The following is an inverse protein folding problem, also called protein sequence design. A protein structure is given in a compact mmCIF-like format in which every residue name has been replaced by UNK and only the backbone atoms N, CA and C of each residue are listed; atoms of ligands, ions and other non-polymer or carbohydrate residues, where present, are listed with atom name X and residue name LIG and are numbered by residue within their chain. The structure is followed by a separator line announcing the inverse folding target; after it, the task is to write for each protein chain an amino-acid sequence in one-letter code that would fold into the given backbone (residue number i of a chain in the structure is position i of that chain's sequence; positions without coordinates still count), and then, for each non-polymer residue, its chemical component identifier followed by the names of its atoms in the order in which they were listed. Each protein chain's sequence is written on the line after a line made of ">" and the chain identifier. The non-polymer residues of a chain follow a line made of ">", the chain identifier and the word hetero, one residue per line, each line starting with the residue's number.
data_IF_142809033426
#
_entry.id   IF_142809033426
#
_cell.length_a   1.000
_cell.length_b   1.000
_cell.length_c   1.000
_cell.angle_alpha   90.00
_cell.angle_beta   90.00
_cell.angle_gamma   90.00
#
_symmetry.space_group_name_H-M   'P 1'
#
loop_
_entity.id
_entity.type
_entity.pdbx_description
1 polymer ?
#
# COMPACT_ATOMS: atom_id res chain seq x y z
N UNK A 1 1.05 25.03 -9.82
CA UNK A 1 1.20 23.44 -10.12
C UNK A 1 -0.14 23.15 -9.62
N UNK A 2 -1.24 22.27 -10.01
CA UNK A 2 -2.85 22.47 -9.89
C UNK A 2 -2.35 20.93 -9.15
N UNK A 3 -2.77 20.81 -7.73
CA UNK A 3 -2.90 19.35 -6.95
C UNK A 3 -3.72 18.45 -7.20
N UNK A 4 -4.37 17.99 -7.77
CA UNK A 4 -5.46 17.66 -8.96
C UNK A 4 -5.59 16.68 -9.83
N UNK A 5 -4.98 15.36 -9.56
CA UNK A 5 -4.75 14.36 -10.30
C UNK A 5 -4.58 13.27 -9.44
N UNK A 6 -4.41 12.95 -8.27
CA UNK A 6 -4.83 12.20 -7.49
C UNK A 6 -6.15 11.02 -6.75
N UNK A 7 -6.58 10.92 -8.25
CA UNK A 7 -7.56 9.23 -8.17
C UNK A 7 -6.93 8.55 -9.12
N UNK A 8 -7.22 7.36 -7.95
CA UNK A 8 -7.70 5.91 -8.62
C UNK A 8 -6.20 4.84 -9.12
N UNK A 9 -5.11 5.34 -9.26
CA UNK A 9 -4.02 4.65 -9.41
C UNK A 9 -2.79 4.14 -8.12
N UNK A 10 -2.94 4.51 -6.44
CA UNK A 10 -2.75 4.70 -5.60
C UNK A 10 -2.94 4.13 -4.26
N UNK A 11 -4.48 3.70 -4.24
CA UNK A 11 -4.90 2.89 -3.27
C UNK A 11 -4.45 2.32 -2.19
N UNK A 12 -3.20 1.87 -2.86
CA UNK A 12 -3.03 0.25 -1.90
C UNK A 12 -1.42 0.96 -1.38
N UNK A 13 -1.02 2.23 -2.20
CA UNK A 13 0.36 2.84 -1.70
C UNK A 13 0.30 3.88 -0.79
N UNK A 14 0.99 3.70 0.67
CA UNK A 14 1.12 3.87 1.83
C UNK A 14 2.28 4.41 2.39
N UNK A 15 2.34 5.46 3.55
CA UNK A 15 3.85 5.45 4.21
C UNK A 15 3.26 4.36 5.30
N UNK A 16 4.51 3.89 5.27
CA UNK A 16 4.51 2.47 6.28
C UNK A 16 5.78 3.43 7.19
N UNK A 17 5.22 3.54 8.54
CA UNK A 17 5.93 4.31 9.67
C UNK A 17 6.45 3.34 10.71
N UNK A 18 7.49 3.76 10.06
CA UNK A 18 8.71 2.71 11.13
C UNK A 18 9.27 4.13 12.53
N UNK A 19 10.30 3.07 13.59
CA UNK A 19 10.53 4.16 14.69
C UNK A 19 10.80 5.45 14.34
N UNK A 20 12.09 5.31 13.50
CA UNK A 20 12.46 6.60 13.36
C UNK A 20 12.49 7.26 11.65
N UNK A 21 11.95 6.50 10.67
CA UNK A 21 11.90 6.78 9.39
C UNK A 21 10.27 5.88 8.84
N UNK A 22 9.68 7.18 8.15
CA UNK A 22 8.71 6.58 7.09
C UNK A 22 9.09 6.10 5.54
N UNK A 23 8.70 4.94 5.68
CA UNK A 23 9.24 4.74 3.94
C UNK A 23 7.75 4.52 3.25
N UNK A 24 7.61 4.60 1.90
CA UNK A 24 6.66 4.30 1.16
C UNK A 24 6.48 2.53 0.89
N UNK A 25 5.45 2.15 1.05
CA UNK A 25 5.58 0.80 1.00
C UNK A 25 3.86 0.44 -0.02
N UNK A 26 3.82 -1.00 -0.34
CA UNK A 26 2.24 -1.03 -0.84
C UNK A 26 1.95 -2.20 0.21
N UNK A 27 0.90 -1.84 0.92
CA UNK A 27 -0.17 -3.11 2.00
C UNK A 27 -0.95 -3.47 0.95
N UNK A 28 -1.09 -3.61 -0.56
CA UNK A 28 -2.17 -4.99 -1.40
C UNK A 28 -2.53 -6.53 -0.98
N UNK A 29 -0.98 -7.00 -0.11
CA UNK A 29 -1.55 -7.77 -0.21
C UNK A 29 -1.96 -8.25 1.74
N UNK A 30 -1.75 -7.27 2.52
CA UNK A 30 -2.54 -7.26 3.71
C UNK A 30 -4.13 -7.49 3.26
N UNK A 31 -4.48 -8.94 3.47
CA UNK A 31 -5.90 -8.93 3.22
C UNK A 31 -7.21 -7.79 3.44
N UNK A 32 -6.88 -7.21 4.44
CA UNK A 32 -8.08 -6.44 4.94
C UNK A 32 -7.94 -5.12 4.15
N UNK A 33 -6.90 -4.89 3.65
CA UNK A 33 -6.79 -3.58 2.75
C UNK A 33 -6.75 -4.35 1.08
N UNK A 34 -6.06 -5.17 0.30
CA UNK A 34 -5.97 -5.67 -0.69
C UNK A 34 -7.51 -6.24 -1.14
N UNK A 35 -8.54 -6.48 -0.34
CA UNK A 35 -9.76 -7.11 -0.58
C UNK A 35 -10.69 -5.91 -0.55
N UNK A 36 -10.30 -4.38 -0.12
CA UNK A 36 -11.42 -3.59 0.34
C UNK A 36 -12.14 -4.08 1.56
N UNK A 37 -12.03 -4.64 2.25
CA UNK A 37 -12.71 -5.08 4.10
C UNK A 37 -12.80 -4.11 4.82
N UNK A 38 -11.12 -3.35 4.29
CA UNK A 38 -11.44 -1.53 5.47
C UNK A 38 -10.25 -0.56 4.50
N UNK A 39 -11.32 0.16 4.99
CA UNK A 39 -10.47 1.78 3.75
C UNK A 39 -8.60 1.73 4.24
N UNK A 40 -8.03 2.11 3.10
CA UNK A 40 -6.68 1.82 3.36
C UNK A 40 -5.93 3.07 3.19
N UNK A 41 -5.51 3.42 4.71
CA UNK A 41 -5.11 4.77 5.43
C UNK A 41 -3.99 5.12 4.70
N UNK A 42 -3.86 6.34 4.84
CA UNK A 42 -2.79 7.32 3.91
C UNK A 42 -0.68 6.49 5.00
N UNK A 43 -1.45 6.19 5.74
CA UNK A 43 -0.07 6.32 6.57
C UNK A 43 -0.37 5.03 7.81
N UNK A 44 0.37 3.84 7.76
CA UNK A 44 0.34 2.36 8.41
C UNK A 44 1.70 2.56 9.51
N UNK A 45 1.27 2.27 10.73
CA UNK A 45 2.26 1.83 11.19
C UNK A 45 3.25 0.45 11.13
N UNK A 46 4.39 0.69 11.10
CA UNK A 46 5.33 -1.11 10.73
C UNK A 46 4.64 -2.20 11.81
N UNK A 47 4.03 -1.84 12.71
CA UNK A 47 3.46 -3.33 13.77
C UNK A 47 2.71 -3.57 13.66
N UNK A 48 1.89 -2.80 13.13
CA UNK A 48 0.48 -2.83 12.35
C UNK A 48 0.02 -4.17 11.83
N UNK A 49 1.60 -3.84 10.02
CA UNK A 49 1.60 -4.35 9.50
C UNK A 49 2.17 -5.49 9.51
N UNK A 50 3.16 -5.89 10.48
CA UNK A 50 4.11 -7.10 11.38
C UNK A 50 2.90 -8.13 12.45
N UNK A 51 2.30 -7.63 12.40
CA UNK A 51 0.86 -8.13 12.89
C UNK A 51 0.28 -8.94 12.26
N UNK A 52 -0.08 -8.50 11.27
CA UNK A 52 -1.13 -9.14 9.73
C UNK A 52 -0.51 -10.07 8.50
N UNK A 53 1.30 -10.03 8.42
CA UNK A 53 1.88 -10.37 7.36
C UNK A 53 3.02 -10.70 7.81
N UNK A 54 3.52 -10.55 9.33
CA UNK A 54 4.39 -10.71 9.77
C UNK A 54 5.94 -10.05 8.78
N UNK A 55 7.56 -10.64 9.55
CA UNK A 55 8.26 -9.51 8.83
C UNK A 55 8.38 -9.86 7.11
N UNK A 56 8.21 -10.99 7.02
CA UNK A 56 8.48 -11.84 4.99
C UNK A 56 7.15 -10.69 4.38
N UNK A 57 6.01 -10.97 4.85
CA UNK A 57 5.37 -9.84 4.35
C UNK A 57 5.28 -8.18 4.68
N UNK A 58 6.04 -7.75 5.28
CA UNK A 58 6.59 -6.19 5.75
C UNK A 58 7.70 -6.29 4.64
N UNK A 59 8.35 -7.33 4.57
CA UNK A 59 9.36 -7.20 3.30
C UNK A 59 8.54 -6.86 2.23
N UNK A 60 7.87 -7.79 1.39
CA UNK A 60 7.03 -7.46 0.23
C UNK A 60 6.13 -6.41 0.24
N UNK A 61 6.02 -5.42 1.37
CA UNK A 61 5.38 -4.68 1.32
C UNK A 61 6.14 -3.48 0.91
N UNK A 62 7.53 -3.44 1.06
CA UNK A 62 8.75 -2.38 0.99
C UNK A 62 9.50 -2.64 -0.12
N UNK A 63 9.53 -3.95 -0.78
CA UNK A 63 9.97 -4.30 -1.89
C UNK A 63 9.17 -3.41 -3.29
N UNK A 64 8.12 -3.61 -2.94
CA UNK A 64 7.35 -3.13 -4.15
C UNK A 64 7.24 -1.73 -4.11
N UNK A 65 7.38 -1.01 -2.94
CA UNK A 65 7.62 0.55 -2.44
C UNK A 65 8.36 1.41 -3.62
N UNK A 66 8.86 0.91 -4.60
CA UNK A 66 8.80 2.05 -6.15
C UNK A 66 8.62 3.08 -6.36
N UNK A 67 9.12 4.28 -5.64
CA UNK A 67 8.42 5.38 -6.04
C UNK A 67 8.29 5.89 -7.44
N UNK A 68 8.37 4.91 -8.65
CA UNK A 68 8.18 5.10 -9.85
C UNK A 68 7.12 4.33 -10.37
N UNK A 69 7.14 3.33 -9.75
CA UNK A 69 6.35 2.20 -9.65
C UNK A 69 4.33 2.53 -9.69
N UNK A 70 3.86 2.87 -10.43
CA UNK A 70 2.28 3.11 -10.73
C UNK A 70 1.78 2.41 -9.86
N UNK A 71 1.95 1.23 -9.83
CA UNK A 71 0.95 0.12 -9.31
C UNK A 71 1.58 -0.83 -8.47
N UNK A 72 1.23 -1.42 -7.63
CA UNK A 72 1.36 -2.57 -6.98
C UNK A 72 1.67 -3.75 -7.18
N UNK A 73 1.47 -3.60 -8.55
CA UNK A 73 1.31 -4.89 -9.50
C UNK A 73 -0.11 -5.70 -9.46
N UNK A 74 -1.14 -5.30 -8.70
CA UNK A 74 -2.22 -6.05 -8.46
C UNK A 74 -3.34 -4.38 -9.16
N UNK A 75 -3.72 -4.60 -10.42
CA UNK A 75 -4.67 -3.99 -11.10
C UNK A 75 -5.75 -5.12 -10.71
N UNK A 76 -6.50 -3.87 -9.95
CA UNK A 76 -8.56 -4.29 -9.56
C UNK A 76 -8.90 -4.91 -11.09
N UNK A 77 -9.39 -5.98 -10.84
CA UNK A 77 -9.83 -6.51 -12.37
C UNK A 77 -11.16 -5.73 -12.56
N UNK A 78 -10.78 -4.97 -13.97
CA UNK A 78 -11.91 -4.05 -14.50
C UNK A 78 -12.97 -4.64 -14.66
N UNK A 79 -14.15 -4.58 -13.92
CA UNK A 79 -15.31 -5.02 -14.88
C UNK A 79 -15.15 -4.43 -16.22
N UNK A 80 -15.14 -5.53 -17.06
CA UNK A 80 -15.32 -5.61 -18.03
C UNK A 80 -17.10 -5.59 -17.99
N UNK A 81 -17.89 -4.59 -18.77
CA UNK A 81 -19.03 -4.71 -19.10
C UNK A 81 -18.91 -5.58 -20.27
#
# INVERSE_FOLDING_TARGET
>A
MNAQSIGYLNKFFVGIQGKTETRKGCVVKIKAYGNLEKPVPPVVPVMDIVKRVGLEGLDECLKRGDPDARSCGKFAPGKRE
#
